data_IF_347693378182
#
_entry.id   IF_347693378182
#
_cell.length_a   1.000
_cell.length_b   1.000
_cell.length_c   1.000
_cell.angle_alpha   90.00
_cell.angle_beta   90.00
_cell.angle_gamma   90.00
#
_symmetry.space_group_name_H-M   'P 1'
#
loop_
_entity.id
_entity.type
_entity.pdbx_description
1 polymer ?
#
# COMPACT_ATOMS: atom_id res chain seq x y z
N UNK A 1 -16.47 -25.73 -78.26
CA UNK A 1 -16.24 -25.79 -76.39
C UNK A 1 -15.57 -24.65 -76.43
N UNK A 2 -15.92 -23.64 -74.99
CA UNK A 2 -15.25 -23.25 -74.33
C UNK A 2 -13.81 -23.05 -74.45
N UNK A 3 -13.57 -21.38 -74.27
CA UNK A 3 -12.20 -21.17 -74.08
C UNK A 3 -12.97 -19.61 -74.10
N UNK A 4 -12.84 -18.74 -73.22
CA UNK A 4 -13.35 -17.31 -73.17
C UNK A 4 -14.45 -17.21 -72.12
N UNK A 5 -14.08 -17.68 -70.55
CA UNK A 5 -14.77 -17.07 -69.55
C UNK A 5 -13.99 -17.75 -67.98
N UNK A 6 -14.04 -16.92 -66.93
CA UNK A 6 -13.23 -17.00 -65.85
C UNK A 6 -11.75 -16.44 -65.72
N UNK A 7 -11.40 -15.42 -66.47
CA UNK A 7 -10.23 -14.72 -65.43
C UNK A 7 -10.67 -13.17 -65.22
N UNK A 8 -11.63 -13.06 -65.13
CA UNK A 8 -11.85 -11.25 -65.02
C UNK A 8 -12.87 -10.94 -63.42
N UNK A 9 -12.28 -11.77 -62.33
CA UNK A 9 -12.99 -11.67 -61.30
C UNK A 9 -12.27 -11.41 -59.87
N UNK A 10 -11.22 -11.57 -59.94
CA UNK A 10 -9.91 -10.89 -58.68
C UNK A 10 -9.36 -9.59 -59.24
N UNK A 11 -9.80 -8.80 -59.63
CA UNK A 11 -9.92 -7.24 -58.72
C UNK A 11 -10.15 -7.30 -57.19
N UNK A 12 -9.47 -7.14 -56.22
CA UNK A 12 -9.87 -7.14 -54.76
C UNK A 12 -9.81 -5.53 -55.04
N UNK A 13 -11.39 -5.27 -55.38
CA UNK A 13 -11.43 -3.10 -54.84
C UNK A 13 -11.16 -3.19 -53.47
N UNK A 14 -10.07 -3.19 -53.26
CA UNK A 14 -9.70 -2.19 -52.34
C UNK A 14 -10.43 -0.58 -52.25
N UNK A 15 -11.58 -0.90 -52.60
CA UNK A 15 -12.20 0.58 -51.73
C UNK A 15 -11.61 1.09 -50.52
N UNK A 16 -10.91 1.66 -50.40
CA UNK A 16 -10.52 1.91 -48.96
C UNK A 16 -11.59 2.81 -48.59
N UNK A 17 -12.07 2.03 -47.92
CA UNK A 17 -13.40 2.86 -46.64
C UNK A 17 -11.99 3.33 -45.88
N UNK A 18 -12.14 5.11 -45.46
CA UNK A 18 -11.39 5.67 -44.48
C UNK A 18 -12.46 4.91 -43.14
N UNK A 19 -11.54 4.37 -42.93
CA UNK A 19 -11.69 3.98 -41.54
C UNK A 19 -12.21 4.97 -40.63
N UNK A 20 -13.21 5.64 -40.32
CA UNK A 20 -13.44 6.54 -39.37
C UNK A 20 -13.97 5.64 -38.23
N UNK A 21 -13.27 6.08 -36.84
CA UNK A 21 -13.06 5.31 -35.90
C UNK A 21 -14.46 5.79 -34.98
N UNK A 22 -14.74 7.62 -35.39
CA UNK A 22 -16.16 7.75 -34.59
C UNK A 22 -16.60 8.91 -35.50
N UNK A 23 -17.86 8.91 -35.39
CA UNK A 23 -18.75 9.85 -36.20
C UNK A 23 -20.13 10.77 -35.50
N UNK A 24 -20.32 11.72 -35.51
CA UNK A 24 -21.13 12.79 -35.31
C UNK A 24 -21.72 13.27 -35.76
N UNK A 25 -22.99 14.11 -35.74
CA UNK A 25 -23.28 15.44 -36.20
C UNK A 25 -23.72 16.32 -34.78
N UNK A 26 -23.62 17.19 -34.99
CA UNK A 26 -23.17 18.29 -33.67
C UNK A 26 -24.23 19.59 -33.63
N UNK A 27 -24.80 20.23 -33.08
CA UNK A 27 -24.81 22.19 -33.10
C UNK A 27 -24.03 22.28 -32.05
N UNK A 28 -23.04 23.16 -31.96
CA UNK A 28 -22.54 23.82 -31.35
C UNK A 28 -22.70 25.38 -30.74
N UNK A 29 -22.43 25.60 -29.45
CA UNK A 29 -22.72 27.23 -29.32
C UNK A 29 -21.24 27.90 -29.39
N UNK A 30 -21.19 28.87 -29.76
CA UNK A 30 -19.73 29.62 -29.75
C UNK A 30 -19.21 29.64 -28.37
N UNK A 31 -17.65 28.86 -28.28
CA UNK A 31 -16.90 29.09 -27.07
C UNK A 31 -17.46 27.17 -26.42
N UNK A 32 -18.46 26.18 -26.59
CA UNK A 32 -18.45 25.17 -26.13
C UNK A 32 -18.05 24.44 -27.18
N UNK A 33 -17.90 23.05 -26.19
CA UNK A 33 -17.09 22.14 -26.92
C UNK A 33 -17.75 20.59 -27.14
N UNK A 34 -17.43 19.50 -27.94
CA UNK A 34 -17.83 18.32 -27.53
C UNK A 34 -16.39 17.52 -27.58
N UNK A 35 -16.14 16.58 -27.22
CA UNK A 35 -15.34 15.21 -27.22
C UNK A 35 -15.59 14.18 -27.45
N UNK A 36 -15.07 14.24 -28.82
CA UNK A 36 -15.15 12.60 -29.11
C UNK A 36 -14.38 12.08 -29.61
N UNK A 37 -14.33 10.62 -29.18
CA UNK A 37 -13.17 9.51 -29.51
C UNK A 37 -11.97 10.67 -28.76
N UNK A 38 -11.71 10.86 -27.84
CA UNK A 38 -10.47 11.72 -26.63
C UNK A 38 -10.13 13.16 -27.47
N UNK A 39 -10.85 13.11 -28.56
CA UNK A 39 -10.64 14.32 -29.61
C UNK A 39 -11.28 15.80 -28.91
N UNK A 40 -10.95 17.06 -28.15
CA UNK A 40 -12.15 18.26 -27.74
C UNK A 40 -11.81 18.71 -29.65
N UNK A 41 -12.97 19.23 -29.72
CA UNK A 41 -13.54 19.94 -30.68
C UNK A 41 -14.82 21.05 -30.20
N UNK A 42 -13.84 22.28 -30.05
CA UNK A 42 -14.33 23.63 -29.75
C UNK A 42 -14.59 24.18 -30.72
N UNK A 43 -15.87 24.68 -30.98
CA UNK A 43 -16.22 26.35 -31.63
C UNK A 43 -16.18 27.40 -31.31
N UNK A 44 -14.67 28.19 -31.78
CA UNK A 44 -14.17 28.80 -31.03
C UNK A 44 -15.17 30.71 -31.47
N UNK A 45 -15.41 30.68 -32.61
CA UNK A 45 -15.84 31.76 -33.17
C UNK A 45 -16.91 31.47 -34.49
N UNK A 46 -18.57 32.27 -34.25
CA UNK A 46 -19.22 32.39 -35.34
C UNK A 46 -18.84 33.77 -36.41
N UNK A 47 -18.42 33.64 -37.28
CA UNK A 47 -18.14 35.26 -37.86
C UNK A 47 -19.57 35.89 -38.79
N UNK A 48 -20.14 34.57 -39.72
CA UNK A 48 -21.36 34.86 -40.11
C UNK A 48 -21.79 33.87 -40.73
N UNK A 49 -22.98 34.01 -41.24
CA UNK A 49 -24.46 32.87 -41.84
C UNK A 49 -22.61 31.91 -42.85
N UNK A 50 -21.94 32.09 -42.79
CA UNK A 50 -21.23 31.61 -43.78
C UNK A 50 -19.84 31.07 -43.52
N UNK A 51 -19.49 31.52 -41.94
CA UNK A 51 -17.79 31.40 -41.90
C UNK A 51 -17.53 31.01 -40.45
N UNK A 52 -17.42 30.07 -39.71
CA UNK A 52 -17.01 29.83 -38.58
C UNK A 52 -14.88 29.99 -38.53
N UNK A 53 -14.65 29.90 -36.77
CA UNK A 53 -13.73 29.49 -36.72
C UNK A 53 -13.57 27.96 -35.68
N UNK A 54 -13.35 27.22 -35.89
CA UNK A 54 -13.07 25.56 -35.21
C UNK A 54 -11.74 25.17 -34.91
N UNK A 55 -11.57 24.32 -33.31
CA UNK A 55 -10.87 23.96 -33.12
C UNK A 55 -10.47 22.80 -33.14
N UNK A 56 -9.68 21.93 -32.89
CA UNK A 56 -9.64 20.28 -33.05
C UNK A 56 -7.60 20.29 -31.83
N UNK A 57 -8.56 19.98 -30.44
CA UNK A 57 -7.71 20.63 -29.44
C UNK A 57 -6.95 21.46 -29.50
N UNK A 58 -5.42 21.54 -30.06
CA UNK A 58 -4.60 23.12 -29.83
C UNK A 58 -4.73 23.84 -31.61
N UNK A 59 -4.84 22.90 -32.36
CA UNK A 59 -4.72 23.42 -33.95
C UNK A 59 -6.17 23.94 -34.30
N UNK A 60 -6.37 24.78 -34.55
CA UNK A 60 -7.87 25.71 -35.14
C UNK A 60 -7.72 26.02 -36.40
N UNK A 61 -8.96 26.12 -37.60
CA UNK A 61 -9.21 26.75 -38.72
C UNK A 61 -9.80 27.61 -39.02
N UNK A 62 -9.87 28.43 -39.88
CA UNK A 62 -11.50 29.24 -40.28
C UNK A 62 -12.09 28.00 -41.78
N UNK A 63 -13.52 27.80 -41.73
CA UNK A 63 -14.36 27.01 -41.78
C UNK A 63 -15.23 27.84 -42.64
N UNK A 64 -15.96 27.62 -44.03
CA UNK A 64 -16.78 28.04 -44.93
C UNK A 64 -18.09 27.34 -45.14
N UNK A 65 -18.92 27.43 -44.38
CA UNK A 65 -20.38 26.35 -44.79
C UNK A 65 -20.23 25.66 -46.48
N UNK A 66 -20.15 24.39 -46.09
CA UNK A 66 -20.08 23.02 -47.07
C UNK A 66 -18.83 22.98 -47.47
N UNK A 67 -17.70 23.74 -46.21
CA UNK A 67 -16.36 22.95 -46.61
C UNK A 67 -16.31 21.95 -45.48
N UNK A 68 -15.33 21.18 -46.00
CA UNK A 68 -14.73 20.15 -45.21
C UNK A 68 -12.71 20.21 -45.06
N UNK A 69 -13.00 20.38 -43.91
CA UNK A 69 -11.26 20.29 -43.91
C UNK A 69 -10.89 19.02 -42.39
N UNK A 70 -9.95 18.85 -42.89
CA UNK A 70 -8.90 18.19 -41.55
C UNK A 70 -8.22 18.68 -40.69
N UNK A 71 -8.80 18.90 -39.67
CA UNK A 71 -7.89 19.12 -38.63
C UNK A 71 -7.30 18.28 -37.38
N UNK A 72 -6.14 18.00 -37.08
CA UNK A 72 -6.00 17.19 -36.24
C UNK A 72 -5.95 15.36 -36.28
N UNK A 73 -6.24 15.24 -37.42
CA UNK A 73 -7.14 13.95 -37.29
C UNK A 73 -8.32 13.98 -37.27
N UNK A 74 -8.99 15.07 -37.31
CA UNK A 74 -10.15 15.05 -37.74
C UNK A 74 -11.22 15.49 -38.53
N UNK A 75 -12.06 15.54 -38.92
CA UNK A 75 -12.33 15.73 -40.81
C UNK A 75 -13.67 16.42 -40.31
N UNK A 76 -13.63 17.81 -40.13
CA UNK A 76 -15.35 18.49 -39.76
C UNK A 76 -15.45 19.39 -41.22
N UNK A 77 -17.07 19.17 -41.45
CA UNK A 77 -17.50 19.33 -42.20
C UNK A 77 -18.43 20.52 -41.59
N UNK A 78 -18.87 21.59 -42.35
CA UNK A 78 -19.71 22.52 -41.52
C UNK A 78 -20.92 22.47 -42.46
N UNK A 79 -22.26 21.99 -41.96
CA UNK A 79 -23.38 21.97 -42.38
C UNK A 79 -24.10 22.92 -42.63
N UNK A 80 -24.21 24.08 -41.44
CA UNK A 80 -25.27 25.30 -40.72
C UNK A 80 -24.80 25.82 -39.85
N UNK A 81 -24.66 27.55 -40.20
CA UNK A 81 -24.08 28.14 -39.19
C UNK A 81 -24.68 29.66 -38.88
N UNK A 82 -25.67 29.73 -37.89
CA UNK A 82 -26.42 31.12 -37.25
C UNK A 82 -25.70 32.14 -36.75
N UNK A 83 -25.77 33.03 -37.36
CA UNK A 83 -24.77 34.12 -36.92
C UNK A 83 -26.11 35.17 -35.79
N UNK A 84 -26.56 35.44 -34.92
CA UNK A 84 -27.20 36.00 -34.47
C UNK A 84 -27.10 38.02 -34.04
N UNK A 85 -25.52 38.02 -33.47
CA UNK A 85 -25.38 39.32 -33.35
C UNK A 85 -24.00 38.85 -32.19
N UNK A 86 -22.67 40.01 -32.37
CA UNK A 86 -21.82 40.00 -31.31
C UNK A 86 -21.95 39.95 -29.55
N UNK A 87 -23.79 40.37 -29.36
CA UNK A 87 -23.97 39.89 -28.02
C UNK A 87 -24.97 38.72 -27.87
N UNK A 88 -25.01 38.40 -28.74
CA UNK A 88 -26.00 36.55 -28.39
C UNK A 88 -24.84 35.31 -29.03
N UNK A 89 -25.22 34.54 -28.08
CA UNK A 89 -24.59 33.05 -28.51
C UNK A 89 -25.00 32.74 -30.31
N UNK A 90 -23.89 32.59 -30.94
CA UNK A 90 -23.67 32.02 -32.37
C UNK A 90 -23.78 30.43 -32.28
N UNK A 91 -23.82 30.07 -33.54
CA UNK A 91 -24.11 28.34 -33.59
C UNK A 91 -23.72 28.39 -34.70
N UNK A 92 -22.79 26.58 -35.07
CA UNK A 92 -22.85 26.04 -35.82
C UNK A 92 -23.36 24.71 -36.06
N UNK A 93 -23.69 23.73 -36.80
CA UNK A 93 -23.64 22.65 -37.01
C UNK A 93 -23.10 22.01 -37.47
N UNK A 94 -22.22 21.17 -36.95
CA UNK A 94 -20.83 20.59 -37.92
C UNK A 94 -20.84 18.77 -37.87
N UNK A 95 -20.27 18.38 -38.85
CA UNK A 95 -20.37 16.86 -39.00
C UNK A 95 -19.07 16.73 -38.79
N UNK A 96 -18.85 15.67 -37.84
CA UNK A 96 -17.35 15.74 -37.35
C UNK A 96 -17.17 14.22 -37.53
N UNK A 97 -15.83 13.72 -38.35
CA UNK A 97 -15.51 12.05 -38.07
C UNK A 97 -14.11 11.93 -37.94
N UNK A 98 -13.79 11.50 -37.11
CA UNK A 98 -12.91 11.03 -36.25
C UNK A 98 -11.94 10.35 -37.19
N UNK A 99 -10.69 10.53 -38.14
CA UNK A 99 -10.02 9.66 -38.47
C UNK A 99 -8.85 8.70 -36.99
N UNK A 100 -8.94 9.43 -36.06
CA UNK A 100 -7.76 9.09 -35.12
C UNK A 100 -8.07 9.02 -33.68
N UNK A 101 -8.06 8.29 -32.85
CA UNK A 101 -8.74 8.18 -31.46
C UNK A 101 -7.06 8.66 -30.57
N UNK A 102 -7.16 10.07 -29.90
CA UNK A 102 -6.27 10.71 -28.81
C UNK A 102 -6.36 9.36 -27.75
N UNK A 103 -5.24 8.95 -27.74
CA UNK A 103 -4.74 8.09 -26.63
C UNK A 103 -4.24 8.40 -25.57
N UNK A 104 -3.04 9.08 -26.11
CA UNK A 104 -1.83 9.66 -25.90
C UNK A 104 -1.16 11.21 -26.66
N UNK A 105 -0.63 11.59 -25.54
CA UNK A 105 0.25 12.90 -26.07
C UNK A 105 1.60 12.49 -25.18
N UNK A 106 1.98 11.90 -24.14
CA UNK A 106 2.99 11.80 -23.44
C UNK A 106 3.05 10.82 -22.92
N UNK A 107 4.33 9.95 -23.09
CA UNK A 107 4.51 8.17 -22.54
C UNK A 107 3.75 8.15 -21.21
N UNK A 108 3.93 8.72 -20.30
CA UNK A 108 2.80 8.97 -19.04
C UNK A 108 1.51 8.69 -18.98
N UNK A 109 0.77 9.28 -20.42
CA UNK A 109 -0.23 8.72 -20.86
C UNK A 109 -0.96 7.76 -20.78
N UNK A 110 0.03 6.87 -21.21
CA UNK A 110 0.12 5.51 -21.44
C UNK A 110 0.40 4.71 -20.47
N UNK A 111 1.00 4.83 -18.99
CA UNK A 111 0.77 3.58 -17.92
C UNK A 111 0.03 3.24 -17.47
N UNK A 112 0.29 1.86 -18.13
CA UNK A 112 -0.93 0.53 -18.08
C UNK A 112 -0.58 0.06 -16.05
N UNK A 113 -0.04 0.18 -15.68
CA UNK A 113 0.30 0.13 -14.18
C UNK A 113 1.16 -1.29 -13.89
N UNK A 114 1.49 -1.63 -15.25
CA UNK A 114 2.57 -3.01 -15.08
C UNK A 114 3.88 -2.30 -15.43
N UNK A 115 4.27 -2.70 -14.00
CA UNK A 115 6.16 -2.42 -14.28
C UNK A 115 6.79 -2.73 -15.37
N UNK A 116 6.24 -4.46 -15.78
CA UNK A 116 6.85 -5.12 -17.00
C UNK A 116 6.76 -5.18 -18.18
N UNK A 117 6.12 -3.40 -18.33
CA UNK A 117 5.62 -3.43 -19.87
C UNK A 117 6.76 -1.56 -19.80
N UNK A 118 7.46 -1.26 -21.00
CA UNK A 118 7.57 -0.02 -21.67
C UNK A 118 6.70 0.92 -22.29
N UNK A 119 6.41 1.64 -21.31
CA UNK A 119 4.80 2.50 -22.16
C UNK A 119 5.56 3.88 -23.04
N UNK A 120 4.90 3.59 -24.36
CA UNK A 120 5.39 4.39 -24.94
C UNK A 120 4.23 5.31 -26.35
N UNK A 121 4.25 6.35 -25.94
CA UNK A 121 3.38 7.56 -26.45
C UNK A 121 3.76 7.87 -28.20
N UNK A 122 3.30 7.16 -28.89
CA UNK A 122 3.41 7.10 -30.31
C UNK A 122 2.61 8.51 -30.76
N UNK A 123 3.19 9.70 -30.61
CA UNK A 123 3.20 11.06 -30.77
C UNK A 123 2.39 11.31 -32.45
N UNK A 124 2.84 10.23 -33.04
CA UNK A 124 2.66 10.78 -34.82
C UNK A 124 1.34 10.22 -35.17
N UNK A 125 0.89 9.40 -34.13
CA UNK A 125 -0.33 8.29 -34.35
C UNK A 125 -0.90 8.82 -33.18
N UNK A 126 -0.82 9.42 -32.14
CA UNK A 126 -1.64 9.60 -30.79
C UNK A 126 -2.29 8.16 -29.87
N UNK A 127 -1.05 6.66 -29.84
CA UNK A 127 -1.20 5.56 -29.74
C UNK A 127 -0.62 5.06 -28.68
N UNK A 128 -0.91 4.74 -27.85
CA UNK A 128 -0.29 4.29 -26.79
C UNK A 128 0.38 2.40 -27.48
N UNK A 129 2.04 2.26 -27.09
CA UNK A 129 2.11 0.62 -26.96
C UNK A 129 3.23 0.09 -25.54
N UNK A 130 2.86 -0.85 -25.57
CA UNK A 130 3.15 -1.14 -24.21
C UNK A 130 4.47 -2.61 -24.51
N UNK A 131 5.72 -2.12 -24.60
CA UNK A 131 6.05 -3.44 -25.08
C UNK A 131 7.07 -4.33 -23.73
N UNK A 132 6.61 -5.64 -24.08
CA UNK A 132 7.01 -6.01 -22.72
C UNK A 132 9.19 -5.94 -22.11
N UNK A 133 9.50 -5.79 -21.04
CA UNK A 133 10.62 -5.75 -21.27
C UNK A 133 11.16 -7.33 -21.47
N UNK A 134 12.26 -7.64 -22.11
CA UNK A 134 12.73 -8.77 -22.02
C UNK A 134 13.77 -9.17 -22.02
N UNK A 135 14.75 -8.29 -21.65
CA UNK A 135 16.19 -8.21 -21.42
C UNK A 135 16.54 -7.51 -19.55
N UNK A 136 16.93 -7.99 -19.21
CA UNK A 136 18.12 -7.55 -18.14
C UNK A 136 18.79 -5.83 -18.88
N UNK A 137 17.96 -4.83 -17.78
CA UNK A 137 18.53 -3.40 -18.16
C UNK A 137 18.20 -3.02 -17.17
N UNK A 138 19.59 -2.25 -16.59
CA UNK A 138 19.94 -1.05 -15.48
C UNK A 138 19.34 0.15 -15.65
N UNK A 139 18.89 0.47 -14.13
CA UNK A 139 17.79 1.12 -14.35
C UNK A 139 16.53 1.57 -15.18
N UNK A 140 16.02 0.78 -15.81
CA UNK A 140 14.30 0.74 -15.95
C UNK A 140 13.30 0.69 -14.91
N UNK A 141 13.57 0.40 -14.07
CA UNK A 141 12.50 0.32 -12.73
C UNK A 141 12.23 -0.96 -12.69
N UNK A 142 12.30 -2.20 -13.68
CA UNK A 142 11.70 -2.99 -13.33
C UNK A 142 12.65 -4.71 -13.71
N UNK A 143 13.21 -5.80 -12.80
CA UNK A 143 13.66 -6.65 -12.77
C UNK A 143 13.02 -7.77 -13.48
N UNK A 144 13.18 -8.44 -14.66
CA UNK A 144 12.37 -9.46 -14.84
C UNK A 144 12.96 -11.14 -14.77
N UNK A 145 11.73 -12.05 -14.28
CA UNK A 145 12.20 -12.79 -13.60
C UNK A 145 13.37 -13.43 -14.01
N UNK A 146 13.97 -13.25 -15.07
CA UNK A 146 15.28 -14.37 -15.26
C UNK A 146 17.02 -12.92 -15.15
N UNK A 147 16.48 -12.18 -15.10
CA UNK A 147 17.96 -11.27 -14.57
C UNK A 147 18.32 -11.85 -12.72
N UNK A 148 19.39 -10.91 -12.86
CA UNK A 148 20.01 -10.66 -10.85
C UNK A 148 20.38 -9.64 -10.77
N UNK A 149 20.67 -9.74 -9.77
CA UNK A 149 21.08 -7.79 -9.61
C UNK A 149 22.75 -7.78 -10.34
N UNK A 150 23.26 -8.89 -10.34
CA UNK A 150 24.73 -8.33 -11.14
C UNK A 150 24.53 -8.02 -12.62
N UNK A 151 22.98 -8.86 -13.17
CA UNK A 151 22.72 -8.39 -14.72
C UNK A 151 21.54 -7.08 -14.57
N UNK A 152 21.21 -6.09 -14.03
CA UNK A 152 20.22 -5.32 -13.65
C UNK A 152 20.26 -5.09 -11.93
N UNK A 153 20.51 -4.05 -12.04
CA UNK A 153 20.60 -2.99 -11.11
C UNK A 153 19.19 -2.97 -10.00
N UNK A 154 18.10 -3.14 -11.13
CA UNK A 154 16.55 -3.08 -10.72
C UNK A 154 16.24 -4.23 -9.80
N UNK A 155 16.93 -5.40 -9.72
CA UNK A 155 16.57 -6.03 -8.74
C UNK A 155 16.92 -6.02 -7.26
N UNK A 156 15.86 -5.39 -6.52
CA UNK A 156 15.89 -5.28 -5.24
C UNK A 156 16.21 -7.07 -4.87
N UNK A 157 17.49 -7.30 -3.54
CA UNK A 157 17.32 -8.31 -2.97
C UNK A 157 15.85 -8.88 -2.27
N UNK A 158 14.99 -9.57 -3.14
CA UNK A 158 13.82 -10.43 -2.25
C UNK A 158 15.21 -11.33 -2.09
N UNK A 159 14.57 -12.00 -0.99
CA UNK A 159 15.32 -12.62 0.09
C UNK A 159 15.75 -14.33 -0.70
N UNK A 160 16.78 -14.33 -2.01
CA UNK A 160 17.04 -15.29 -2.81
C UNK A 160 18.28 -15.31 -2.49
N UNK A 161 19.09 -16.46 -2.44
CA UNK A 161 19.63 -16.98 -1.70
C UNK A 161 20.56 -18.53 -2.60
N UNK A 162 22.13 -18.42 -2.53
CA UNK A 162 22.83 -19.86 -3.56
C UNK A 162 23.02 -20.76 -2.39
N UNK A 163 23.41 -20.23 -1.10
CA UNK A 163 24.10 -20.82 -0.10
C UNK A 163 23.78 -20.31 1.43
N UNK A 164 23.28 -21.15 2.29
CA UNK A 164 22.99 -21.15 3.50
C UNK A 164 24.03 -19.95 4.11
N UNK A 165 24.75 -19.43 4.10
CA UNK A 165 25.44 -18.45 4.65
C UNK A 165 24.97 -17.43 3.95
N UNK A 166 23.99 -17.35 3.35
CA UNK A 166 23.27 -15.89 2.63
C UNK A 166 22.21 -15.68 3.30
N UNK A 167 21.45 -16.77 3.78
CA UNK A 167 20.46 -16.46 4.76
C UNK A 167 21.16 -15.67 6.79
N UNK A 168 22.27 -16.03 6.50
CA UNK A 168 22.75 -15.62 7.71
C UNK A 168 22.06 -14.27 8.81
N UNK A 169 20.88 -14.21 9.33
CA UNK A 169 20.28 -13.25 10.12
C UNK A 169 20.77 -13.08 11.48
N UNK A 170 22.26 -13.02 11.45
CA UNK A 170 22.31 -12.92 12.82
C UNK A 170 22.17 -12.75 14.29
N UNK A 171 21.05 -14.05 14.06
CA UNK A 171 20.39 -14.82 15.26
C UNK A 171 21.12 -16.01 15.91
N UNK A 172 21.71 -16.22 16.93
CA UNK A 172 21.91 -17.98 16.95
C UNK A 172 20.90 -18.57 17.81
N UNK A 173 19.87 -18.20 17.75
CA UNK A 173 18.35 -18.84 17.97
C UNK A 173 18.01 -19.41 16.97
N UNK A 174 18.57 -19.02 15.34
CA UNK A 174 17.93 -19.59 14.17
C UNK A 174 19.00 -20.48 13.73
N UNK A 175 18.32 -21.94 12.66
CA UNK A 175 19.17 -22.09 11.40
C UNK A 175 18.76 -21.28 10.07
N UNK A 176 19.69 -20.85 9.76
CA UNK A 176 19.63 -20.61 8.35
C UNK A 176 19.79 -21.42 7.46
N UNK A 177 18.47 -21.50 6.12
CA UNK A 177 19.24 -22.36 5.06
C UNK A 177 18.55 -22.11 3.80
N UNK A 178 18.79 -22.09 2.71
CA UNK A 178 18.82 -21.40 1.88
C UNK A 178 17.80 -22.88 0.96
N UNK A 179 16.64 -22.67 0.96
CA UNK A 179 15.71 -24.00 0.46
C UNK A 179 14.88 -23.63 -0.75
N UNK A 180 14.98 -24.19 -1.41
CA UNK A 180 14.46 -23.87 -3.09
C UNK A 180 13.71 -25.66 -3.29
N UNK A 181 13.23 -24.88 -5.05
CA UNK A 181 12.95 -26.67 -5.99
C UNK A 181 13.35 -26.37 -7.13
N UNK A 182 13.92 -27.63 -8.19
CA UNK A 182 14.27 -27.34 -9.61
C UNK A 182 13.47 -26.01 -10.16
N UNK A 183 12.00 -26.02 -9.59
CA UNK A 183 10.98 -24.76 -10.81
C UNK A 183 10.82 -23.78 -9.68
N UNK A 184 11.47 -23.28 -8.73
CA UNK A 184 11.50 -22.20 -7.70
C UNK A 184 13.09 -21.84 -7.35
N UNK A 185 13.13 -20.62 -6.66
CA UNK A 185 14.33 -19.76 -7.17
C UNK A 185 14.32 -20.33 -5.33
N UNK A 186 15.33 -20.48 -5.09
CA UNK A 186 15.42 -21.05 -3.55
C UNK A 186 15.46 -19.81 -2.52
N UNK A 187 15.35 -19.78 -1.62
CA UNK A 187 14.88 -18.92 -0.52
C UNK A 187 15.01 -18.83 0.70
N UNK A 188 15.37 -17.78 1.51
CA UNK A 188 16.37 -18.02 2.84
C UNK A 188 15.22 -17.89 3.89
N UNK A 189 15.67 -18.99 4.67
CA UNK A 189 14.62 -20.11 5.93
C UNK A 189 15.51 -20.01 6.73
N UNK A 190 14.76 -19.09 7.75
CA UNK A 190 15.36 -18.72 9.47
C UNK A 190 14.35 -19.89 9.91
N UNK A 191 14.83 -21.26 10.68
CA UNK A 191 14.18 -22.33 11.56
C UNK A 191 14.93 -22.08 12.77
N UNK A 192 13.36 -21.89 13.97
CA UNK A 192 14.24 -21.89 15.46
C UNK A 192 14.72 -23.47 15.55
N UNK A 193 15.80 -23.05 16.17
CA UNK A 193 16.54 -24.28 17.60
C UNK A 193 15.62 -24.93 18.45
N UNK A 194 15.55 -25.87 18.61
CA UNK A 194 14.44 -26.23 19.65
C UNK A 194 15.71 -27.70 20.07
N UNK A 195 17.18 -27.71 19.72
CA UNK A 195 17.87 -28.79 19.92
C UNK A 195 18.72 -28.14 21.42
N UNK A 196 19.01 -29.03 22.76
CA UNK A 196 19.46 -28.58 23.93
C UNK A 196 21.09 -28.69 23.47
N UNK A 197 21.68 -28.29 23.33
CA UNK A 197 23.14 -28.07 22.89
C UNK A 197 24.18 -27.30 23.18
N UNK A 198 25.02 -27.96 24.25
CA UNK A 198 26.30 -27.10 24.28
C UNK A 198 27.25 -26.33 23.32
N UNK A 199 27.98 -25.55 23.81
CA UNK A 199 28.74 -24.73 22.60
C UNK A 199 28.72 -24.13 21.79
N UNK A 200 26.96 -24.00 21.05
CA UNK A 200 26.32 -23.24 20.21
C UNK A 200 25.90 -21.86 20.82
N UNK A 201 26.39 -21.47 22.06
CA UNK A 201 26.03 -19.52 22.22
C UNK A 201 24.14 -19.46 22.14
N UNK A 202 23.70 -20.64 22.24
CA UNK A 202 22.35 -20.16 22.44
C UNK A 202 21.63 -21.35 23.18
N UNK A 203 20.39 -20.86 24.21
CA UNK A 203 19.39 -21.88 24.87
C UNK A 203 18.54 -21.74 24.84
N UNK A 204 17.59 -22.98 23.88
CA UNK A 204 16.48 -23.03 23.23
C UNK A 204 15.58 -23.17 24.16
N UNK A 205 14.12 -23.08 24.33
CA UNK A 205 13.17 -22.91 25.60
C UNK A 205 12.98 -24.67 25.50
N UNK A 206 12.94 -24.62 27.11
CA UNK A 206 12.51 -26.46 27.59
C UNK A 206 14.21 -26.78 27.81
N UNK A 207 15.17 -26.28 27.41
CA UNK A 207 16.62 -26.18 27.95
C UNK A 207 17.39 -25.91 29.47
N UNK A 208 18.13 -26.19 30.26
CA UNK A 208 18.60 -25.96 31.35
C UNK A 208 19.94 -26.01 31.75
N UNK A 209 20.32 -25.16 32.37
CA UNK A 209 22.20 -25.94 32.50
C UNK A 209 21.89 -26.68 34.26
N UNK A 210 21.66 -28.03 33.53
CA UNK A 210 21.54 -28.35 34.74
C UNK A 210 23.19 -28.82 35.35
N UNK A 211 23.99 -29.25 36.75
CA UNK A 211 24.88 -29.78 37.19
C UNK A 211 25.13 -31.14 36.84
N UNK A 212 24.11 -32.05 36.66
CA UNK A 212 24.22 -33.40 35.58
C UNK A 212 24.07 -33.60 34.54
N UNK A 213 25.75 -33.84 34.01
CA UNK A 213 25.91 -33.94 32.79
C UNK A 213 25.60 -34.53 31.86
N UNK A 214 24.55 -35.04 32.15
CA UNK A 214 23.56 -35.96 30.97
C UNK A 214 22.16 -36.29 31.39
N UNK A 215 21.79 -35.24 30.46
CA UNK A 215 20.52 -35.29 30.15
C UNK A 215 19.87 -34.50 28.72
N UNK A 216 18.78 -35.01 27.80
CA UNK A 216 18.10 -34.54 26.64
C UNK A 216 17.91 -33.04 26.84
N UNK A 217 18.01 -32.52 28.03
CA UNK A 217 17.38 -31.27 28.44
C UNK A 217 18.52 -30.15 28.69
N UNK A 218 19.84 -30.86 28.84
CA UNK A 218 20.85 -30.23 29.19
C UNK A 218 21.53 -29.25 28.40
N UNK A 219 22.02 -27.75 28.55
CA UNK A 219 22.92 -26.65 27.73
C UNK A 219 23.66 -26.23 28.79
N UNK A 220 24.74 -26.24 28.22
CA UNK A 220 25.87 -25.36 29.49
C UNK A 220 25.88 -23.86 29.37
N UNK A 221 25.49 -23.73 27.65
CA UNK A 221 24.87 -22.39 27.11
C UNK A 221 23.65 -21.51 28.12
N UNK A 222 22.90 -22.39 28.95
CA UNK A 222 21.68 -21.75 29.23
C UNK A 222 22.42 -21.22 30.62
N UNK A 223 21.47 -19.78 31.29
CA UNK A 223 22.14 -18.90 32.46
C UNK A 223 21.29 -20.51 33.39
N UNK A 224 21.81 -20.34 34.51
CA UNK A 224 21.62 -21.17 35.78
C UNK A 224 20.59 -20.10 36.41
N UNK A 225 20.08 -19.08 36.12
CA UNK A 225 19.17 -17.93 36.45
C UNK A 225 17.85 -17.76 35.82
N UNK A 226 17.63 -18.92 35.46
CA UNK A 226 16.66 -18.92 34.16
C UNK A 226 15.57 -18.90 34.94
N UNK A 227 14.40 -18.34 35.01
CA UNK A 227 13.08 -18.52 36.67
C UNK A 227 11.96 -19.36 35.55
N UNK A 228 11.97 -19.63 34.37
CA UNK A 228 11.14 -20.13 34.02
C UNK A 228 12.12 -21.30 32.70
N UNK A 229 11.35 -22.27 32.02
CA UNK A 229 11.98 -23.11 31.21
C UNK A 229 10.87 -23.32 29.98
N UNK A 230 9.96 -23.07 30.07
CA UNK A 230 8.53 -23.35 28.80
C UNK A 230 7.39 -21.96 29.00
N UNK A 231 6.51 -21.56 28.18
CA UNK A 231 5.22 -21.11 28.40
C UNK A 231 4.73 -21.52 29.62
N UNK A 232 4.62 -22.64 29.96
CA UNK A 232 3.32 -23.19 30.72
C UNK A 232 4.17 -23.07 31.85
N UNK A 233 5.61 -22.63 32.81
CA UNK A 233 5.77 -22.83 33.73
C UNK A 233 5.85 -20.68 34.40
N UNK A 234 4.92 -20.07 33.54
CA UNK A 234 4.54 -19.00 33.73
C UNK A 234 3.08 -18.22 33.46
N UNK A 235 2.48 -19.14 33.67
CA UNK A 235 0.54 -19.35 33.84
C UNK A 235 -0.14 -19.04 35.29
N UNK A 236 0.11 -17.37 34.94
CA UNK A 236 -0.69 -16.25 36.11
C UNK A 236 -2.52 -16.56 36.02
N UNK A 237 -2.66 -17.58 35.88
CA UNK A 237 -4.26 -17.77 35.74
C UNK A 237 -5.15 -16.25 35.14
N UNK A 238 -4.81 -15.68 34.60
CA UNK A 238 -5.20 -14.55 34.33
C UNK A 238 -5.68 -15.13 31.98
N UNK A 239 -6.88 -15.11 32.19
CA UNK A 239 -6.91 -15.54 30.86
C UNK A 239 -6.91 -14.60 29.33
N UNK A 240 -7.13 -13.07 30.01
CA UNK A 240 -6.54 -12.01 29.07
C UNK A 240 -4.84 -12.07 28.97
N UNK A 241 -4.04 -12.50 29.96
CA UNK A 241 -2.50 -12.39 29.60
C UNK A 241 -2.17 -13.32 28.81
N UNK A 242 -1.21 -13.06 27.72
CA UNK A 242 -0.50 -14.97 26.82
C UNK A 242 0.53 -14.62 28.00
N UNK A 243 0.89 -15.61 29.13
CA UNK A 243 1.64 -16.07 29.74
C UNK A 243 3.16 -16.72 28.92
N UNK A 244 3.97 -16.29 28.49
CA UNK A 244 5.40 -15.82 27.85
C UNK A 244 6.59 -15.57 29.01
N UNK A 245 7.55 -16.75 28.58
CA UNK A 245 9.01 -17.17 28.93
C UNK A 245 9.73 -16.72 28.05
N UNK A 246 10.11 -15.09 28.59
CA UNK A 246 10.89 -14.61 27.41
C UNK A 246 12.42 -14.15 27.94
N UNK A 247 12.89 -14.45 26.82
CA UNK A 247 14.28 -14.05 27.03
C UNK A 247 15.13 -15.31 26.42
N UNK A 248 16.82 -15.02 25.49
CA UNK A 248 17.46 -15.78 24.82
C UNK A 248 18.01 -16.90 26.21
N UNK A 249 17.67 -16.94 27.28
CA UNK A 249 17.85 -18.55 27.86
C UNK A 249 19.68 -18.18 28.52
N UNK A 250 20.51 -17.49 27.37
CA UNK A 250 21.86 -17.18 27.81
C UNK A 250 21.90 -16.43 29.01
N UNK A 251 21.59 -15.35 29.24
CA UNK A 251 21.50 -14.05 30.16
C UNK A 251 20.39 -14.33 31.30
N UNK A 252 19.33 -14.50 31.34
CA UNK A 252 17.94 -14.82 32.06
C UNK A 252 16.93 -15.06 31.51
N UNK A 253 15.75 -15.88 31.71
CA UNK A 253 14.47 -16.38 31.25
C UNK A 253 13.64 -15.06 32.21
N UNK A 254 13.01 -14.72 32.02
CA UNK A 254 11.73 -13.90 32.85
C UNK A 254 10.29 -14.69 32.61
N UNK A 255 9.67 -14.46 32.96
CA UNK A 255 8.18 -14.51 33.34
C UNK A 255 7.01 -13.32 32.72
N UNK A 256 7.18 -13.26 31.51
CA UNK A 256 5.93 -11.91 31.37
C UNK A 256 5.05 -11.93 30.76
N UNK A 257 3.84 -11.70 31.68
CA UNK A 257 2.67 -11.70 30.63
C UNK A 257 1.92 -10.51 31.14
N UNK A 258 1.96 -10.67 29.08
CA UNK A 258 1.48 -9.48 28.41
C UNK A 258 -0.19 -9.47 28.02
N UNK A 259 -0.71 -8.51 28.07
CA UNK A 259 -2.39 -8.60 27.63
C UNK A 259 -2.49 -9.19 25.88
N UNK A 260 -3.26 -9.99 25.90
CA UNK A 260 -3.77 -10.42 24.56
C UNK A 260 -4.67 -9.57 23.69
N UNK A 261 -4.30 -9.51 22.45
CA UNK A 261 -4.35 -9.13 21.19
C UNK A 261 -6.09 -9.59 20.76
N UNK A 262 -5.98 -10.52 21.29
CA UNK A 262 -7.00 -11.77 20.46
C UNK A 262 -8.27 -11.66 21.22
N UNK A 263 -9.60 -11.11 20.62
CA UNK A 263 -11.27 -11.01 20.72
C UNK A 263 -11.33 -12.56 21.28
N UNK A 264 -11.99 -12.82 22.58
CA UNK A 264 -11.78 -14.06 23.32
C UNK A 264 -12.92 -13.83 24.77
N UNK A 265 -14.41 -14.01 23.90
CA UNK A 265 -15.57 -14.53 24.83
C UNK A 265 -14.84 -14.73 26.24
N UNK A 266 -15.19 -14.32 27.45
CA UNK A 266 -15.33 -14.59 28.49
C UNK A 266 -13.98 -14.78 29.31
N UNK A 267 -13.03 -13.95 29.08
CA UNK A 267 -11.63 -13.78 29.47
C UNK A 267 -11.55 -12.57 30.44
N UNK A 268 -12.68 -11.89 30.78
CA UNK A 268 -12.75 -10.72 31.58
C UNK A 268 -11.50 -9.55 30.89
N UNK A 269 -11.54 -9.57 29.27
CA UNK A 269 -11.14 -8.38 28.87
C UNK A 269 -11.30 -7.53 27.55
N UNK A 270 -11.16 -6.69 26.72
CA UNK A 270 -11.39 -6.36 25.57
C UNK A 270 -10.43 -5.94 25.21
N UNK A 271 -9.81 -6.75 24.26
CA UNK A 271 -8.42 -6.11 23.28
C UNK A 271 -8.89 -4.93 22.46
N UNK A 272 -7.88 -4.08 22.01
CA UNK A 272 -8.29 -3.14 21.23
C UNK A 272 -8.91 -3.23 19.69
N UNK A 273 -10.09 -3.07 19.55
CA UNK A 273 -10.94 -3.41 18.06
C UNK A 273 -11.33 -4.46 18.32
N UNK A 274 -11.58 -4.92 19.15
CA UNK A 274 -12.69 -6.30 19.45
C UNK A 274 -14.01 -5.39 19.60
N UNK A 275 -15.23 -6.20 19.14
CA UNK A 275 -16.58 -5.99 19.26
C UNK A 275 -17.41 -6.87 20.30
N UNK A 276 -18.06 -6.28 20.76
CA UNK A 276 -19.04 -7.03 21.52
C UNK A 276 -19.92 -8.28 21.03
N UNK A 277 -19.93 -8.20 19.71
CA UNK A 277 -20.38 -9.71 18.95
C UNK A 277 -19.10 -10.38 19.06
N UNK A 278 -18.25 -10.30 18.46
CA UNK A 278 -16.63 -10.98 18.93
C UNK A 278 -15.96 -11.29 19.62
N UNK A 279 -16.48 -10.53 21.03
CA UNK A 279 -15.80 -10.77 22.64
C UNK A 279 -16.89 -10.17 23.62
N UNK A 280 -18.12 -10.64 23.97
CA UNK A 280 -18.66 -10.31 25.08
C UNK A 280 -18.48 -9.28 26.34
N UNK A 281 -16.81 -9.19 26.62
CA UNK A 281 -16.69 -8.70 27.79
C UNK A 281 -16.22 -7.28 27.39
N UNK A 282 -16.53 -7.17 26.28
CA UNK A 282 -16.46 -5.65 25.18
C UNK A 282 -17.58 -4.51 25.88
N UNK A 283 -19.06 -6.16 26.32
CA UNK A 283 -20.00 -5.07 26.39
C UNK A 283 -20.18 -5.26 28.20
N UNK A 284 -20.04 -3.81 28.92
CA UNK A 284 -20.56 -3.55 29.91
C UNK A 284 -21.77 -2.84 30.05
N UNK A 285 -23.04 -3.10 30.26
CA UNK A 285 -24.12 -2.72 30.47
C UNK A 285 -24.25 -1.43 31.51
N UNK A 286 -25.29 -0.19 31.49
CA UNK A 286 -25.03 0.83 32.07
C UNK A 286 -25.49 0.41 33.45
N UNK A 287 -26.13 -0.83 33.32
CA UNK A 287 -26.62 -1.31 34.78
C UNK A 287 -25.55 -2.44 35.40
N UNK A 288 -24.40 -2.62 35.17
CA UNK A 288 -23.62 -3.55 35.98
C UNK A 288 -22.60 -2.86 36.67
N UNK A 289 -22.97 -2.93 38.06
CA UNK A 289 -21.87 -2.43 39.30
C UNK A 289 -20.97 -4.04 39.73
N UNK A 290 -19.87 -3.69 38.97
CA UNK A 290 -18.45 -4.58 39.71
C UNK A 290 -18.74 -5.48 40.53
N UNK A 291 -18.84 -6.48 39.94
CA UNK A 291 -18.38 -7.78 40.65
C UNK A 291 -16.89 -7.67 41.28
N UNK A 292 -16.50 -7.79 42.40
CA UNK A 292 -15.00 -7.77 42.59
C UNK A 292 -13.94 -8.45 42.35
N UNK A 293 -12.83 -8.00 40.90
CA UNK A 293 -12.56 -8.73 40.21
C UNK A 293 -11.56 -9.01 41.08
N UNK A 294 -10.71 -8.57 42.17
CA UNK A 294 -9.23 -9.20 42.61
C UNK A 294 -9.91 -8.98 44.31
N UNK A 295 -9.21 -9.95 45.24
CA UNK A 295 -9.18 -10.12 46.85
C UNK A 295 -8.62 -8.89 47.31
N UNK A 296 -7.73 -8.32 46.52
CA UNK A 296 -7.26 -6.57 47.09
C UNK A 296 -7.80 -5.78 46.57
N UNK A 297 -8.62 -5.38 46.01
CA UNK A 297 -10.03 -4.43 45.60
C UNK A 297 -10.59 -3.93 46.34
N UNK A 298 -10.93 -2.91 46.75
CA UNK A 298 -11.88 -2.54 47.46
C UNK A 298 -13.01 -1.79 46.59
N UNK A 299 -14.28 -1.61 47.45
CA UNK A 299 -15.24 -1.28 46.43
C UNK A 299 -15.51 -0.29 45.62
N UNK A 300 -14.81 0.82 46.08
CA UNK A 300 -14.18 1.71 45.92
C UNK A 300 -13.03 2.45 45.84
N UNK A 301 -12.86 3.10 44.95
CA UNK A 301 -11.27 3.66 44.03
C UNK A 301 -11.42 5.23 45.16
N UNK A 302 -9.89 5.83 45.59
CA UNK A 302 -10.11 6.79 45.95
C UNK A 302 -9.22 7.92 44.94
N UNK A 303 -7.95 7.17 43.97
CA UNK A 303 -7.53 8.17 43.32
C UNK A 303 -7.94 7.99 42.03
N UNK A 304 -8.38 9.11 41.60
CA UNK A 304 -8.99 9.18 40.02
C UNK A 304 -7.90 9.06 38.67
N UNK A 305 -8.12 8.20 37.74
CA UNK A 305 -7.90 7.86 37.07
C UNK A 305 -6.49 7.09 37.54
N UNK A 306 -6.48 6.45 38.80
CA UNK A 306 -5.85 5.03 38.93
C UNK A 306 -6.05 3.75 38.33
N UNK A 307 -5.09 3.05 37.84
CA UNK A 307 -5.23 1.68 37.23
C UNK A 307 -4.96 0.48 38.12
N UNK A 308 -5.68 -0.52 38.06
CA UNK A 308 -5.09 -1.53 38.80
C UNK A 308 -6.34 -2.72 38.02
N UNK A 309 -5.62 -4.02 37.84
CA UNK A 309 -5.99 -5.47 37.45
C UNK A 309 -7.35 -5.05 36.32
N UNK A 310 -7.09 -4.63 34.96
CA UNK A 310 -7.95 -4.08 33.75
C UNK A 310 -8.94 -2.90 34.18
N UNK A 311 -8.78 -2.16 35.36
CA UNK A 311 -9.92 -1.44 36.09
C UNK A 311 -9.16 0.07 35.91
N UNK A 312 -10.18 1.25 35.63
CA UNK A 312 -9.41 2.46 36.56
C UNK A 312 -10.39 3.15 37.39
N UNK A 313 -10.07 4.05 38.06
CA UNK A 313 -10.83 4.36 38.99
C UNK A 313 -11.59 6.38 38.36
N UNK A 314 -12.52 5.79 38.52
CA UNK A 314 -13.72 7.08 37.51
C UNK A 314 -14.89 7.39 38.72
N UNK A 315 -14.95 8.68 39.38
CA UNK A 315 -15.93 9.45 40.31
C UNK A 315 -16.12 8.36 41.61
N UNK A 316 -14.87 7.76 41.82
CA UNK A 316 -14.74 6.80 43.33
C UNK A 316 -15.03 5.28 43.20
N UNK A 317 -15.82 5.24 41.83
CA UNK A 317 -15.77 3.78 41.42
C UNK A 317 -14.95 2.82 39.98
N UNK A 318 -14.31 1.57 40.51
CA UNK A 318 -14.12 1.16 39.67
C UNK A 318 -14.85 0.96 38.52
N UNK A 319 -14.00 1.01 37.63
CA UNK A 319 -15.17 0.76 35.86
C UNK A 319 -14.09 -0.09 35.27
N UNK A 320 -14.50 -1.03 34.11
CA UNK A 320 -13.43 -1.56 33.50
C UNK A 320 -12.68 -1.06 32.38
N UNK A 321 -11.52 -1.45 31.85
CA UNK A 321 -11.26 -0.85 30.71
C UNK A 321 -12.03 -1.33 29.87
N UNK A 322 -12.47 -0.18 29.12
CA UNK A 322 -12.86 -0.34 27.82
C UNK A 322 -12.07 0.41 26.69
N UNK A 323 -11.39 -1.05 25.69
CA UNK A 323 -11.16 -0.79 24.46
C UNK A 323 -12.00 -0.95 23.07
N UNK A 324 -12.40 0.04 22.53
CA UNK A 324 -13.43 0.06 21.70
C UNK A 324 -14.73 0.39 21.42
N UNK A 325 -14.89 0.62 20.19
CA UNK A 325 -16.36 1.49 20.22
C UNK A 325 -17.57 2.53 21.82
N UNK A 326 -16.38 3.13 22.41
CA UNK A 326 -17.44 3.66 23.18
C UNK A 326 -16.96 5.18 22.73
N UNK A 327 -17.94 5.93 23.13
CA UNK A 327 -17.35 7.42 23.31
C UNK A 327 -16.16 8.12 24.23
N UNK A 328 -15.90 8.95 23.41
CA UNK A 328 -14.28 9.55 24.28
C UNK A 328 -14.53 9.87 25.97
N UNK A 329 -15.77 10.00 25.89
CA UNK A 329 -16.13 10.48 27.62
C UNK A 329 -15.99 8.84 28.28
N UNK A 330 -16.18 8.42 27.89
CA UNK A 330 -16.28 6.44 28.68
C UNK A 330 -14.84 5.66 28.37
N UNK A 331 -14.12 6.50 27.79
CA UNK A 331 -12.43 5.35 27.74
C UNK A 331 -11.65 6.01 27.67
N UNK A 332 -10.82 5.82 28.97
CA UNK A 332 -9.59 5.69 29.35
C UNK A 332 -8.71 6.14 28.43
N UNK A 333 -8.65 5.43 27.66
CA UNK A 333 -7.66 4.97 26.49
C UNK A 333 -7.35 6.49 25.50
N UNK A 334 -8.97 6.76 25.06
CA UNK A 334 -8.70 7.83 24.61
C UNK A 334 -8.72 9.32 25.11
N UNK A 335 -8.89 9.17 26.52
CA UNK A 335 -8.83 10.73 27.14
C UNK A 335 -7.27 11.15 27.11
N UNK A 336 -6.32 10.55 26.85
CA UNK A 336 -5.25 10.62 26.92
C UNK A 336 -4.31 11.18 25.63
N UNK A 337 -5.23 11.47 24.61
CA UNK A 337 -4.50 11.76 23.61
C UNK A 337 -5.20 11.04 22.37
N UNK A 338 -5.75 10.91 21.92
CA UNK A 338 -6.41 9.97 20.94
C UNK A 338 -8.05 9.84 20.18
N UNK A 339 -8.45 10.80 20.19
CA UNK A 339 -10.15 11.34 19.68
C UNK A 339 -9.96 11.92 18.21
N UNK A 340 -10.75 11.54 17.54
CA UNK A 340 -11.17 12.58 16.26
C UNK A 340 -12.08 13.74 17.22
N UNK A 341 -12.35 15.01 16.34
CA UNK A 341 -12.93 15.97 16.61
C UNK A 341 -14.41 15.97 17.00
N UNK A 342 -15.29 14.76 16.71
CA UNK A 342 -16.45 14.24 16.76
C UNK A 342 -16.44 13.26 18.10
N UNK A 343 -15.42 12.95 18.61
CA UNK A 343 -15.68 12.95 20.48
C UNK A 343 -15.65 11.00 20.37
N UNK A 344 -15.30 10.62 19.21
CA UNK A 344 -15.49 9.10 18.92
C UNK A 344 -13.70 8.63 18.86
N UNK A 345 -13.50 7.52 19.49
CA UNK A 345 -12.19 7.25 19.04
C UNK A 345 -11.45 6.79 18.05
N UNK A 346 -10.15 6.79 17.98
CA UNK A 346 -9.64 6.74 16.38
C UNK A 346 -9.50 5.34 15.85
N UNK A 347 -9.85 4.96 14.49
CA UNK A 347 -10.01 3.27 14.61
C UNK A 347 -8.55 3.31 14.61
N UNK A 348 -8.14 1.51 14.54
CA UNK A 348 -7.37 0.85 13.98
C UNK A 348 -6.61 1.71 12.81
N UNK A 349 -6.98 1.22 11.53
CA UNK A 349 -6.14 1.80 11.00
C UNK A 349 -5.41 3.27 10.78
N UNK A 350 -6.25 4.30 11.50
CA UNK A 350 -5.78 5.62 11.64
C UNK A 350 -5.02 5.54 12.98
N UNK A 351 -4.70 4.83 13.75
CA UNK A 351 -3.94 4.56 14.50
C UNK A 351 -2.48 4.21 14.12
N UNK A 352 -2.61 3.17 13.47
CA UNK A 352 -0.85 2.61 12.64
C UNK A 352 -0.66 3.57 11.83
N UNK A 353 -1.73 4.48 11.03
CA UNK A 353 -1.17 5.15 10.39
C UNK A 353 -0.41 6.52 10.58
N UNK A 354 -1.13 6.77 11.73
CA UNK A 354 -0.25 7.79 13.22
C UNK A 354 1.39 7.20 13.53
N UNK A 355 1.14 5.93 14.45
CA UNK A 355 2.57 5.47 14.69
C UNK A 355 3.74 5.28 13.53
N UNK A 356 3.08 5.01 11.95
CA UNK A 356 4.06 4.64 10.94
C UNK A 356 4.60 6.40 10.99
N UNK A 357 3.71 7.51 10.76
CA UNK A 357 4.05 8.53 10.28
C UNK A 357 4.93 9.29 11.51
N UNK A 358 4.95 8.71 12.88
CA UNK A 358 5.51 8.89 13.89
C UNK A 358 7.17 8.30 13.54
N UNK A 359 7.32 7.05 13.59
CA UNK A 359 8.39 6.56 13.08
C UNK A 359 9.00 6.99 11.90
N UNK A 360 8.48 7.13 10.65
CA UNK A 360 9.39 7.65 9.68
C UNK A 360 9.68 8.97 10.21
N UNK A 361 8.79 9.89 10.89
CA UNK A 361 9.27 11.15 11.37
C UNK A 361 10.88 11.14 12.43
N UNK A 362 10.82 10.16 13.21
CA UNK A 362 12.20 9.89 14.16
C UNK A 362 13.04 8.99 13.27
N UNK A 363 13.07 8.31 12.22
CA UNK A 363 13.69 8.08 11.68
C UNK A 363 14.36 9.40 10.48
N UNK A 364 13.73 9.91 10.14
CA UNK A 364 14.09 11.14 9.33
C UNK A 364 15.17 12.33 9.79
N UNK A 365 14.22 12.38 11.19
CA UNK A 365 15.18 13.35 12.26
C UNK A 365 16.96 12.97 12.25
N UNK A 366 16.87 11.68 12.58
CA UNK A 366 18.15 10.66 12.93
C UNK A 366 19.14 10.82 11.81
N UNK A 367 18.52 10.49 10.71
CA UNK A 367 19.19 10.77 9.15
C UNK A 367 19.45 12.12 8.80
N UNK A 368 19.03 12.96 8.84
CA UNK A 368 19.28 14.46 9.39
C UNK A 368 20.63 14.48 10.53
N UNK A 369 20.10 14.62 11.82
CA UNK A 369 21.44 14.43 12.75
C UNK A 369 23.09 14.10 12.48
N UNK A 370 22.51 12.65 11.58
CA UNK A 370 23.94 11.99 11.53
C UNK A 370 24.36 12.48 9.81
N UNK A 371 24.00 13.28 8.99
CA UNK A 371 23.82 13.75 7.60
C UNK A 371 24.94 15.04 8.57
N UNK A 372 24.15 15.78 9.34
CA UNK A 372 24.53 17.29 10.07
C UNK A 372 26.13 16.89 10.44
N UNK A 373 26.32 15.65 11.13
CA UNK A 373 27.32 15.36 12.05
C UNK A 373 28.40 15.12 11.01
N UNK A 374 28.02 14.10 10.16
CA UNK A 374 28.96 13.93 9.34
C UNK A 374 29.81 15.39 8.00
N UNK A 375 28.94 16.09 7.95
CA UNK A 375 29.26 17.30 7.19
C UNK A 375 30.16 18.23 8.00
N UNK A 376 29.92 18.46 9.44
CA UNK A 376 30.62 19.14 10.58
C UNK A 376 32.23 18.13 10.59
N UNK A 377 32.56 16.91 10.52
CA UNK A 377 33.22 16.31 10.91
C UNK A 377 34.17 16.16 9.23
N UNK A 378 33.49 16.58 7.97
CA UNK A 378 34.14 16.63 6.50
C UNK A 378 35.18 17.74 7.22
N UNK A 379 34.09 19.11 7.35
CA UNK A 379 34.70 20.21 7.53
C UNK A 379 35.77 20.80 8.71
N UNK A 380 35.45 19.73 9.63
CA UNK A 380 36.59 20.10 10.84
C UNK A 380 38.25 19.45 10.33
N UNK A 381 38.36 18.58 9.18
CA UNK A 381 39.45 18.06 8.74
C UNK A 381 39.56 18.95 7.51
N UNK A 382 39.02 19.32 7.00
CA UNK A 382 39.43 20.28 5.77
C UNK A 382 40.29 21.49 6.27
N UNK A 383 39.88 22.02 7.53
CA UNK A 383 40.65 23.16 8.64
C UNK A 383 41.90 22.93 9.14
N UNK A 384 41.89 21.30 8.99
CA UNK A 384 43.26 21.22 9.46
C UNK A 384 44.53 20.91 8.44
N UNK A 385 44.03 20.37 7.13
CA UNK A 385 44.83 20.98 5.99
C UNK A 385 44.84 21.98 5.48
#
# INVERSE_FOLDING_TARGET
MRKVLFILLLLPTSLAAADYIAYDQVTIGEGESVILAGRNITLLDVFSNTQIRVGVDEAWRIMNINETKSIDKVNITVNATLYVSDNKVNYATVLIHVLQRLECNVDIDCDDQIDSTIDTCITSIDKCTHETILSCTDNDGYCPSFCSRDSDSDCVIQDTCELDKECDDDDPGTKDTCDGSYNQRDLCRHTPITECKSGDYFCPLGCKNEPSLFGTLHDSDCSVNNTCLQHSDCIDNNEATIDLCSGDGTVVRVCTNELTVQCSAGDDYCPEGCTNVEDWDCFVGESEVFEVVSSTQTKSCTIEGEIVNNTFCQNGIWKYQRAGSASCSEDYQCQTGVCREAGSCLAKEEISNQRKTLITSMVIAGFLALIGTYLFYLFRIKSKL
#
